data_IF_317708557528
#
_entry.id   IF_317708557528
#
_cell.length_a   1.000
_cell.length_b   1.000
_cell.length_c   1.000
_cell.angle_alpha   90.00
_cell.angle_beta   90.00
_cell.angle_gamma   90.00
#
_symmetry.space_group_name_H-M   'P 1'
#
loop_
_entity.id
_entity.type
_entity.pdbx_description
1 polymer ?
#
# COMPACT_ATOMS: atom_id res chain seq x y z
N UNK A 1 -23.95 15.41 28.29
CA UNK A 1 -23.51 15.94 26.79
C UNK A 1 -23.06 14.55 25.90
N UNK A 2 -24.00 14.01 24.99
CA UNK A 2 -23.80 13.14 24.58
C UNK A 2 -22.68 13.40 23.44
N UNK A 3 -21.74 13.06 23.67
CA UNK A 3 -20.38 13.16 22.17
C UNK A 3 -21.02 11.98 21.04
N UNK A 4 -22.27 12.07 20.45
CA UNK A 4 -22.23 11.33 19.45
C UNK A 4 -21.08 11.45 18.74
N UNK A 5 -20.43 9.96 18.49
CA UNK A 5 -19.14 9.77 18.11
C UNK A 5 -19.13 9.63 16.75
N UNK A 6 -19.77 10.59 15.64
CA UNK A 6 -20.18 11.22 14.59
C UNK A 6 -18.69 10.60 13.74
N UNK A 7 -18.78 9.87 12.79
CA UNK A 7 -18.12 10.18 11.37
C UNK A 7 -17.39 11.10 11.15
N UNK A 8 -15.67 11.22 11.43
CA UNK A 8 -14.78 11.97 11.30
C UNK A 8 -15.25 11.62 9.30
N UNK A 9 -15.85 12.98 8.95
CA UNK A 9 -16.34 12.67 7.32
C UNK A 9 -14.76 13.53 6.71
N UNK A 10 -13.89 13.96 7.79
CA UNK A 10 -12.43 14.87 6.97
C UNK A 10 -11.42 13.94 6.72
N UNK A 11 -11.47 12.73 7.92
CA UNK A 11 -10.63 11.77 7.69
C UNK A 11 -10.35 10.84 6.38
N UNK A 12 -11.87 10.67 5.96
CA UNK A 12 -12.26 10.29 4.88
C UNK A 12 -12.07 10.61 3.20
N UNK A 13 -12.05 12.08 3.46
CA UNK A 13 -12.05 12.81 2.33
C UNK A 13 -10.24 12.75 2.47
N UNK A 14 -9.83 12.82 3.03
CA UNK A 14 -8.30 13.07 3.39
C UNK A 14 -7.46 11.93 2.65
N UNK A 15 -8.43 10.57 3.13
CA UNK A 15 -7.82 9.31 2.74
C UNK A 15 -8.12 9.11 0.50
N UNK A 16 -8.98 9.61 0.53
CA UNK A 16 -9.83 9.92 -0.92
C UNK A 16 -9.17 10.51 -1.39
N UNK A 17 -8.46 11.49 -1.48
CA UNK A 17 -7.56 12.88 -2.20
C UNK A 17 -6.21 12.24 -2.18
N UNK A 18 -5.74 11.35 -1.06
CA UNK A 18 -4.46 10.75 -1.20
C UNK A 18 -4.63 9.43 -2.02
N UNK A 19 -5.47 8.70 -1.74
CA UNK A 19 -5.29 7.63 -3.04
C UNK A 19 -6.10 8.08 -4.47
N UNK A 20 -6.63 9.32 -4.84
CA UNK A 20 -6.48 10.07 -5.83
C UNK A 20 -4.82 10.38 -6.26
N UNK A 21 -3.63 11.00 -5.84
CA UNK A 21 -2.45 11.68 -5.19
C UNK A 21 -1.43 10.21 -6.01
N UNK A 22 -1.84 9.45 -5.08
CA UNK A 22 -1.31 7.76 -5.52
C UNK A 22 -1.32 7.46 -6.73
N UNK A 23 -2.70 7.29 -7.56
CA UNK A 23 -3.03 6.82 -8.36
C UNK A 23 -2.48 7.44 -9.73
N UNK A 24 -2.41 9.18 -9.25
CA UNK A 24 -2.22 9.67 -10.60
C UNK A 24 -0.32 9.14 -10.78
N UNK A 25 0.16 9.33 -9.64
CA UNK A 25 1.65 9.13 -9.49
C UNK A 25 2.02 7.74 -9.76
N UNK A 26 1.15 6.87 -9.90
CA UNK A 26 1.74 5.45 -10.23
C UNK A 26 1.48 5.63 -11.93
N UNK A 27 0.18 6.35 -12.35
CA UNK A 27 -0.21 6.22 -13.85
C UNK A 27 1.01 7.24 -14.31
N UNK A 28 1.39 8.04 -13.72
CA UNK A 28 2.40 9.09 -14.31
C UNK A 28 4.20 8.49 -14.23
N UNK A 29 4.26 7.24 -13.87
CA UNK A 29 5.44 6.73 -13.82
C UNK A 29 5.90 6.17 -15.28
N UNK A 30 4.83 5.97 -15.75
CA UNK A 30 4.81 5.82 -17.22
C UNK A 30 6.16 6.78 -18.24
N UNK A 31 5.43 8.60 -17.80
CA UNK A 31 6.33 8.84 -18.52
C UNK A 31 7.16 9.84 -17.79
N UNK A 32 7.92 9.33 -16.68
CA UNK A 32 8.65 9.92 -15.70
C UNK A 32 10.28 9.74 -16.01
N UNK A 33 11.65 10.16 -15.63
CA UNK A 33 13.00 9.77 -16.30
C UNK A 33 13.38 8.10 -15.58
N UNK A 34 13.05 7.97 -14.16
CA UNK A 34 13.56 6.80 -13.57
C UNK A 34 12.70 5.62 -14.16
N UNK A 35 13.51 4.38 -13.77
CA UNK A 35 13.13 3.38 -13.88
C UNK A 35 11.78 3.17 -13.82
N UNK A 36 11.02 1.96 -14.17
CA UNK A 36 9.59 1.79 -13.99
C UNK A 36 9.17 0.74 -14.24
N UNK A 37 8.38 -0.45 -14.43
CA UNK A 37 7.40 -1.67 -14.70
C UNK A 37 7.35 -1.81 -16.09
N UNK A 38 6.93 -0.44 -16.20
CA UNK A 38 6.76 -0.01 -18.14
C UNK A 38 6.97 1.46 -18.48
N UNK A 39 7.38 1.81 -19.26
CA UNK A 39 7.89 3.43 -19.78
C UNK A 39 7.88 3.81 -21.18
N UNK A 40 7.23 4.51 -20.72
CA UNK A 40 6.71 5.03 -22.75
C UNK A 40 8.16 5.68 -23.26
N UNK A 41 8.25 5.30 -24.50
CA UNK A 41 9.75 6.12 -25.46
C UNK A 41 9.04 7.66 -25.05
N UNK A 42 8.60 8.33 -24.95
CA UNK A 42 8.23 9.53 -24.67
C UNK A 42 8.50 10.01 -23.43
N UNK A 43 9.28 10.60 -22.61
CA UNK A 43 9.35 11.13 -21.26
C UNK A 43 9.44 12.71 -21.14
N UNK A 44 9.61 12.74 -19.46
CA UNK A 44 8.78 14.58 -19.46
C UNK A 44 9.65 15.04 -17.48
N UNK A 45 10.79 15.60 -18.03
CA UNK A 45 11.16 16.68 -16.87
C UNK A 45 10.20 16.88 -15.68
N UNK A 46 9.39 17.23 -16.45
CA UNK A 46 8.45 18.09 -14.80
C UNK A 46 7.29 16.83 -14.75
N UNK A 47 7.19 15.84 -15.31
CA UNK A 47 7.04 14.26 -14.20
C UNK A 47 7.74 13.99 -13.49
N UNK A 48 9.17 14.17 -13.38
CA UNK A 48 9.86 13.52 -12.64
C UNK A 48 9.99 14.27 -11.48
N UNK A 49 9.71 15.50 -11.62
CA UNK A 49 9.10 16.44 -10.36
C UNK A 49 8.46 16.46 -9.71
N UNK A 50 7.16 16.17 -10.64
CA UNK A 50 6.24 15.78 -10.06
C UNK A 50 6.11 14.64 -9.33
N UNK A 51 6.89 13.59 -9.54
CA UNK A 51 6.91 12.14 -9.09
C UNK A 51 7.46 12.28 -7.77
N UNK A 52 9.20 12.96 -7.58
CA UNK A 52 9.64 13.39 -7.04
C UNK A 52 9.19 13.89 -5.38
N UNK A 53 8.43 14.58 -5.57
CA UNK A 53 7.14 15.41 -4.94
C UNK A 53 6.40 14.87 -4.33
N UNK A 54 5.18 13.94 -5.20
CA UNK A 54 4.89 13.03 -4.91
C UNK A 54 5.28 12.37 -3.65
N UNK A 55 6.14 11.35 -4.28
CA UNK A 55 6.80 10.70 -3.23
C UNK A 55 7.15 10.81 -1.79
N UNK A 56 7.58 12.49 -1.87
CA UNK A 56 8.43 12.64 -0.53
C UNK A 56 7.07 13.22 0.35
N UNK A 57 6.28 13.35 0.07
CA UNK A 57 4.54 13.90 0.85
C UNK A 57 4.13 12.93 1.22
N UNK A 58 3.82 11.96 0.09
CA UNK A 58 2.41 10.97 0.14
C UNK A 58 2.86 10.25 1.53
N UNK A 59 4.07 9.35 1.13
CA UNK A 59 4.11 8.23 2.00
C UNK A 59 4.17 8.93 4.01
N UNK A 60 4.22 9.74 4.04
CA UNK A 60 4.11 10.41 5.68
C UNK A 60 2.89 10.91 5.83
N UNK A 61 1.67 11.15 5.05
CA UNK A 61 0.66 11.60 5.10
C UNK A 61 -0.25 10.58 5.23
N UNK A 62 -0.01 9.87 4.40
CA UNK A 62 -0.90 7.79 4.30
C UNK A 62 -0.55 7.82 5.71
N UNK A 63 0.86 7.21 6.43
CA UNK A 63 0.86 6.97 7.76
C UNK A 63 0.21 7.80 8.60
N UNK A 64 0.33 9.12 8.60
CA UNK A 64 -0.20 10.08 9.60
C UNK A 64 -1.84 9.87 9.78
N UNK A 65 -2.90 9.82 8.14
CA UNK A 65 -4.32 9.58 8.27
C UNK A 65 -4.30 8.21 8.72
N UNK A 66 -3.57 7.36 8.36
CA UNK A 66 -4.01 6.06 8.69
C UNK A 66 -3.72 6.02 10.43
N UNK A 67 -2.94 6.46 11.16
CA UNK A 67 -2.44 6.29 12.41
C UNK A 67 -3.95 7.12 12.83
N UNK A 68 -3.99 8.25 12.47
CA UNK A 68 -5.23 8.57 13.02
C UNK A 68 -6.67 8.09 13.18
N UNK A 69 -6.80 7.59 12.05
CA UNK A 69 -8.15 6.43 11.95
C UNK A 69 -7.97 5.20 12.66
N UNK A 70 -6.46 4.89 13.03
CA UNK A 70 -6.27 3.78 13.72
C UNK A 70 -7.03 4.01 15.47
N UNK A 71 -6.37 5.03 16.07
CA UNK A 71 -6.12 5.80 17.10
C UNK A 71 -8.02 5.85 17.57
N UNK A 72 -8.55 6.41 16.96
CA UNK A 72 -10.12 6.84 16.72
C UNK A 72 -10.77 5.63 16.63
N UNK A 73 -10.67 4.15 16.01
CA UNK A 73 -11.07 3.06 15.30
C UNK A 73 -11.03 2.51 16.97
N UNK A 74 -9.95 2.21 17.51
CA UNK A 74 -9.48 1.42 19.01
C UNK A 74 -10.45 2.24 19.69
N UNK A 75 -11.36 3.46 20.27
CA UNK A 75 -12.24 3.33 20.96
C UNK A 75 -13.34 2.71 21.35
N UNK A 76 -13.34 2.11 19.84
CA UNK A 76 -15.02 1.35 19.46
C UNK A 76 -14.81 -0.39 19.25
N UNK A 77 -13.43 -1.08 19.25
CA UNK A 77 -13.25 -2.20 18.96
C UNK A 77 -13.34 -3.05 20.56
N UNK A 78 -14.03 -4.05 20.97
CA UNK A 78 -14.68 -5.14 22.01
C UNK A 78 -13.49 -6.36 21.95
N UNK A 79 -12.19 -5.76 21.85
CA UNK A 79 -11.07 -6.57 22.71
C UNK A 79 -9.77 -6.68 21.32
N UNK A 80 -9.23 -7.68 21.76
CA UNK A 80 -8.26 -7.72 20.83
C UNK A 80 -8.00 -8.82 19.46
N UNK A 81 -8.99 -9.81 19.74
CA UNK A 81 -9.08 -11.30 18.65
C UNK A 81 -9.55 -10.78 17.47
N UNK A 82 -10.91 -9.33 18.00
CA UNK A 82 -11.93 -8.89 17.01
C UNK A 82 -11.08 -8.06 16.35
N UNK A 83 -10.30 -7.26 17.09
CA UNK A 83 -9.39 -5.86 16.17
C UNK A 83 -8.22 -6.52 14.96
N UNK A 84 -7.41 -7.76 15.38
CA UNK A 84 -6.58 -8.23 14.61
C UNK A 84 -7.41 -9.08 13.34
N UNK A 85 -8.59 -10.21 13.56
CA UNK A 85 -9.25 -10.46 12.34
C UNK A 85 -9.74 -9.16 11.72
N UNK A 86 -10.54 -8.18 12.44
CA UNK A 86 -10.99 -7.17 11.15
C UNK A 86 -9.94 -6.27 10.76
N UNK A 87 -8.68 -6.57 11.26
CA UNK A 87 -7.52 -5.98 10.53
C UNK A 87 -6.97 -7.04 9.09
N UNK A 88 -7.20 -8.26 9.18
CA UNK A 88 -6.41 -8.80 8.69
C UNK A 88 -7.58 -9.26 7.47
N UNK A 89 -8.56 -9.36 7.71
CA UNK A 89 -9.76 -9.40 6.71
C UNK A 89 -9.67 -7.79 5.50
N UNK A 90 -9.70 -6.85 6.24
CA UNK A 90 -9.55 -5.61 5.45
C UNK A 90 -8.92 -5.66 4.72
N UNK A 91 -7.19 -5.89 4.99
CA UNK A 91 -6.02 -5.65 4.52
C UNK A 91 -5.29 -6.84 4.08
N UNK A 92 -4.87 -7.88 4.75
CA UNK A 92 -3.89 -8.98 4.29
C UNK A 92 -4.87 -9.96 2.80
N UNK A 93 -6.36 -9.83 3.22
CA UNK A 93 -7.31 -10.46 1.90
C UNK A 93 -7.28 -9.93 0.57
N UNK A 94 -7.27 -8.77 0.52
CA UNK A 94 -7.06 -7.69 -0.45
C UNK A 94 -5.55 -7.77 -1.12
N UNK A 95 -4.38 -8.08 -0.36
CA UNK A 95 -3.50 -7.96 -0.56
C UNK A 95 -2.84 -9.19 -1.30
N UNK A 96 -3.54 -11.06 -0.73
CA UNK A 96 -2.86 -11.93 -1.22
C UNK A 96 -4.04 -11.96 -2.03
N UNK A 97 -5.20 -11.68 -2.51
CA UNK A 97 -5.97 -11.60 -3.80
C UNK A 97 -4.88 -11.00 -4.66
N UNK A 98 -4.56 -9.39 -4.55
CA UNK A 98 -3.51 -8.86 -5.35
C UNK A 98 -2.36 -9.43 -5.93
N UNK A 99 -1.60 -10.03 -4.70
CA UNK A 99 -0.52 -10.80 -4.98
C UNK A 99 -0.74 -12.13 -5.88
N UNK A 100 -1.94 -12.67 -6.16
CA UNK A 100 -2.05 -13.67 -7.05
C UNK A 100 -2.53 -13.23 -8.34
N UNK A 101 -3.32 -12.32 -8.27
CA UNK A 101 -3.98 -12.15 -9.50
C UNK A 101 -3.56 -10.67 -10.47
N UNK A 102 -3.52 -9.88 -9.65
CA UNK A 102 -3.13 -8.26 -10.04
C UNK A 102 -1.66 -8.11 -10.44
N UNK A 103 -0.45 -8.89 -9.52
CA UNK A 103 0.90 -8.69 -9.28
C UNK A 103 1.09 -10.05 -10.37
N UNK A 104 0.39 -10.75 -10.82
CA UNK A 104 1.00 -11.74 -12.14
C UNK A 104 0.95 -11.15 -13.07
N UNK A 105 -0.07 -10.38 -13.31
CA UNK A 105 -0.52 -9.50 -14.94
C UNK A 105 0.54 -8.37 -14.45
N UNK A 106 0.75 -7.78 -13.54
CA UNK A 106 2.16 -6.25 -13.53
C UNK A 106 3.43 -7.04 -14.06
N UNK A 107 3.89 -8.08 -13.10
CA UNK A 107 4.94 -8.48 -13.37
C UNK A 107 5.33 -9.24 -14.70
N UNK A 108 4.45 -9.86 -15.32
CA UNK A 108 4.94 -10.24 -16.95
C UNK A 108 4.49 -9.41 -17.60
N UNK A 109 4.03 -8.01 -17.60
CA UNK A 109 4.01 -6.90 -18.53
C UNK A 109 5.43 -6.27 -17.91
N UNK A 110 6.12 -6.05 -16.80
CA UNK A 110 7.07 -5.77 -16.27
C UNK A 110 8.31 -7.05 -17.30
N UNK A 111 8.21 -8.44 -16.92
CA UNK A 111 8.92 -8.83 -17.64
C UNK A 111 9.04 -8.98 -19.65
N UNK A 112 8.34 -8.81 -20.14
CA UNK A 112 7.91 -8.87 -21.50
C UNK A 112 8.63 -7.31 -21.74
N UNK A 113 8.44 -6.31 -21.34
CA UNK A 113 9.00 -5.02 -21.76
C UNK A 113 10.60 -4.63 -21.06
N UNK A 114 11.30 -5.39 -20.20
CA UNK A 114 12.45 -5.76 -19.85
C UNK A 114 13.14 -6.95 -20.66
N UNK A 115 12.29 -7.44 -21.71
CA UNK A 115 13.09 -8.64 -22.21
C UNK A 115 13.51 -9.71 -21.68
N UNK A 116 12.98 -9.73 -20.81
CA UNK A 116 13.20 -10.93 -19.91
C UNK A 116 12.09 -12.43 -19.87
N UNK A 117 11.52 -11.90 -20.18
CA UNK A 117 10.78 -12.99 -20.65
C UNK A 117 9.67 -12.57 -22.09
N UNK A 118 9.56 -13.94 -22.77
CA UNK A 118 8.94 -13.99 -24.29
C UNK A 118 7.55 -14.62 -24.26
N UNK A 119 6.35 -14.60 -24.82
CA UNK A 119 5.39 -15.64 -24.63
C UNK A 119 3.75 -14.72 -24.36
N UNK A 120 3.11 -15.52 -23.96
CA UNK A 120 1.95 -15.17 -23.43
C UNK A 120 1.19 -15.15 -22.05
N UNK A 121 0.80 -14.52 -21.31
CA UNK A 121 0.25 -14.70 -20.01
C UNK A 121 -0.03 -15.94 -19.44
N UNK A 122 -0.58 -16.75 -20.20
CA UNK A 122 -0.84 -18.05 -19.65
C UNK A 122 0.10 -19.08 -19.95
N UNK A 123 2.14 -18.72 -20.72
CA UNK A 123 2.60 -19.61 -20.14
C UNK A 123 3.75 -19.02 -19.45
N UNK A 124 3.38 -17.49 -18.66
CA UNK A 124 4.22 -16.89 -17.74
C UNK A 124 3.27 -17.18 -16.66
N UNK A 125 2.38 -17.67 -16.09
CA UNK A 125 1.42 -18.09 -14.81
C UNK A 125 2.90 -19.20 -14.00
N UNK A 126 3.01 -20.72 -14.60
CA UNK A 126 3.78 -21.28 -13.78
C UNK A 126 5.61 -20.66 -13.57
N UNK A 127 5.62 -19.33 -14.23
CA UNK A 127 7.26 -18.78 -14.06
C UNK A 127 6.60 -17.87 -13.09
N UNK A 128 5.33 -17.22 -13.08
CA UNK A 128 5.32 -15.98 -11.77
C UNK A 128 5.61 -16.26 -10.70
N UNK A 129 4.93 -17.96 -10.10
CA UNK A 129 5.65 -18.50 -8.45
C UNK A 129 7.32 -18.87 -8.48
N UNK A 130 8.43 -18.50 -9.45
CA UNK A 130 9.48 -18.74 -9.81
C UNK A 130 10.17 -17.58 -8.86
N UNK A 131 10.52 -17.29 -7.64
CA UNK A 131 11.41 -16.59 -6.66
C UNK A 131 10.67 -15.49 -6.12
N UNK A 132 11.16 -15.00 -5.26
CA UNK A 132 10.51 -13.52 -4.46
C UNK A 132 10.75 -12.44 -5.50
N UNK A 133 9.98 -11.75 -6.09
CA UNK A 133 9.99 -10.00 -6.17
C UNK A 133 10.48 -8.93 -5.51
N UNK A 134 11.83 -9.32 -5.15
CA UNK A 134 12.12 -8.09 -4.65
C UNK A 134 12.44 -6.60 -5.15
N UNK A 135 12.67 -6.35 -6.09
CA UNK A 135 12.03 -4.76 -6.53
C UNK A 135 12.16 -5.23 -7.88
N UNK A 136 12.37 -3.96 -8.67
CA UNK A 136 12.61 -4.16 -10.30
C UNK A 136 13.39 -4.46 -10.99
N UNK A 137 13.97 -5.23 -12.28
CA UNK A 137 15.03 -5.82 -12.48
C UNK A 137 15.75 -7.01 -11.42
N UNK A 138 15.09 -7.42 -10.60
CA UNK A 138 15.65 -8.39 -9.53
C UNK A 138 15.43 -9.97 -10.06
N UNK A 139 15.83 -11.00 -9.88
CA UNK A 139 15.43 -12.27 -10.14
C UNK A 139 14.45 -12.78 -9.12
N UNK A 140 13.33 -13.43 -9.85
CA UNK A 140 12.53 -13.94 -8.99
C UNK A 140 10.30 -13.14 -9.59
N UNK A 141 9.63 -13.65 -9.56
CA UNK A 141 9.01 -12.91 -10.00
C UNK A 141 7.18 -13.29 -9.34
N UNK A 142 7.69 -13.72 -7.64
CA UNK A 142 6.38 -13.83 -7.01
C UNK A 142 6.71 -12.56 -6.33
N UNK A 143 5.30 -11.73 -6.61
CA UNK A 143 5.30 -10.47 -5.76
C UNK A 143 4.59 -10.15 -4.76
N UNK A 144 4.76 -11.45 -3.64
CA UNK A 144 4.09 -11.33 -2.35
C UNK A 144 3.32 -10.69 -1.58
N UNK A 145 4.15 -9.08 -2.15
CA UNK A 145 3.39 -7.92 -1.14
C UNK A 145 2.39 -6.84 -1.76
N UNK A 146 1.96 -7.98 -2.99
CA UNK A 146 0.63 -7.37 -3.96
C UNK A 146 0.97 -5.80 -4.89
N UNK A 147 2.49 -6.23 -5.03
CA UNK A 147 3.36 -4.76 -6.21
C UNK A 147 2.40 -3.35 -5.47
N UNK A 148 1.85 -2.52 -5.80
CA UNK A 148 1.25 -1.35 -5.94
C UNK A 148 0.46 -1.31 -3.86
N UNK A 149 -0.04 -2.35 -3.78
CA UNK A 149 -0.73 -2.48 -2.42
C UNK A 149 0.44 -2.76 -1.35
N UNK A 150 1.41 -2.93 -1.35
CA UNK A 150 2.28 -3.24 -0.59
C UNK A 150 2.41 -2.19 0.32
N UNK A 151 1.45 -0.99 1.05
CA UNK A 151 1.19 -0.34 1.70
C UNK A 151 0.15 -0.98 2.62
N UNK A 152 -0.69 -1.89 2.39
CA UNK A 152 -1.88 -2.11 2.94
C UNK A 152 -1.17 -3.28 3.73
N UNK A 153 -0.06 -4.09 3.30
CA UNK A 153 1.02 -5.03 4.23
C UNK A 153 1.26 -4.11 5.36
N UNK A 154 2.26 -3.48 5.20
CA UNK A 154 2.87 -2.21 5.92
C UNK A 154 1.52 -1.77 6.86
N UNK A 155 0.93 -1.25 6.50
CA UNK A 155 -0.48 -1.12 7.61
C UNK A 155 -1.15 -2.34 8.64
N UNK A 156 -1.07 -3.33 8.09
CA UNK A 156 -1.28 -4.10 9.20
C UNK A 156 -0.07 -4.48 9.76
N UNK A 157 1.10 -5.05 9.23
CA UNK A 157 2.13 -4.73 10.94
C UNK A 157 2.57 -3.51 11.27
N UNK A 158 2.32 -2.72 11.32
CA UNK A 158 2.18 -1.21 12.03
C UNK A 158 0.74 -1.57 12.77
N UNK A 159 -0.65 -1.51 11.88
CA UNK A 159 -1.62 -1.45 13.10
C UNK A 159 -1.24 -3.07 14.53
N UNK A 160 -0.10 -3.72 14.16
CA UNK A 160 0.13 -4.93 15.11
C UNK A 160 0.86 -4.47 16.52
N UNK A 161 1.82 -3.79 15.93
CA UNK A 161 2.98 -2.94 16.73
C UNK A 161 1.89 -1.68 17.31
N UNK A 162 1.77 -0.69 16.72
CA UNK A 162 0.68 0.10 17.14
C UNK A 162 -0.67 -0.25 18.38
N UNK A 163 -1.21 -1.37 18.16
CA UNK A 163 -1.95 -1.66 18.98
C UNK A 163 -2.00 -2.02 20.05
N UNK A 164 -0.66 -2.39 20.91
CA UNK A 164 -0.08 -2.41 22.15
C UNK A 164 0.35 -0.93 22.81
N UNK A 165 0.84 -0.09 21.88
CA UNK A 165 1.20 1.19 22.24
C UNK A 165 -0.11 2.31 22.23
N UNK A 166 -1.05 1.78 22.16
CA UNK A 166 -2.23 2.51 21.84
C UNK A 166 -3.01 2.20 23.26
N UNK A 167 -3.10 1.16 23.39
CA UNK A 167 -4.12 0.63 24.55
C UNK A 167 -3.03 1.21 25.95
N UNK A 168 -1.57 0.87 25.72
CA UNK A 168 -0.76 1.47 27.08
C UNK A 168 -1.10 2.92 27.56
N UNK A 169 -1.25 3.79 26.16
CA UNK A 169 -1.59 5.29 26.38
C UNK A 169 -2.81 5.40 26.61
N UNK A 170 -3.95 4.50 26.50
CA UNK A 170 -4.89 5.03 26.67
C UNK A 170 -5.33 4.23 28.39
N UNK A 171 -4.31 3.74 28.78
CA UNK A 171 -4.31 3.08 30.54
C UNK A 171 -2.90 4.24 31.17
N UNK A 172 -2.19 3.65 31.70
CA UNK A 172 -1.19 4.42 32.58
C UNK A 172 -0.48 5.17 31.78
N UNK A 173 -0.35 5.13 29.84
CA UNK A 173 1.08 6.35 29.99
C UNK A 173 -0.10 7.74 29.74
N UNK A 174 -1.19 7.78 30.59
CA UNK A 174 -2.02 9.46 30.20
C UNK A 174 -1.40 9.90 32.00
N UNK A 175 -0.76 9.45 32.53
CA UNK A 175 -0.62 9.88 33.65
C UNK A 175 1.16 10.50 33.72
N UNK A 176 1.72 9.85 32.47
CA UNK A 176 3.19 10.16 32.26
C UNK A 176 3.23 11.92 31.35
N UNK A 177 1.84 12.04 30.63
CA UNK A 177 1.81 13.35 29.72
C UNK A 177 0.98 14.35 30.94
#
# INVERSE_FOLDING_TARGET
>A
MNTDKSRRYELDWLRVLAILIVFLYHSTRFFNLGEWHIKNINTYVWVEMWNVFATRWMMPLFFIISGASLFYALGKTSGWRKFYVDKFLRLMIPVLIASVTHSALQVYLERLTHGQFSGSFLSFLPEYFNGVYAAIGMPGNFAFHGMHLWYLLFLFLYSLICYRLFIWLKGSGREFL
#
